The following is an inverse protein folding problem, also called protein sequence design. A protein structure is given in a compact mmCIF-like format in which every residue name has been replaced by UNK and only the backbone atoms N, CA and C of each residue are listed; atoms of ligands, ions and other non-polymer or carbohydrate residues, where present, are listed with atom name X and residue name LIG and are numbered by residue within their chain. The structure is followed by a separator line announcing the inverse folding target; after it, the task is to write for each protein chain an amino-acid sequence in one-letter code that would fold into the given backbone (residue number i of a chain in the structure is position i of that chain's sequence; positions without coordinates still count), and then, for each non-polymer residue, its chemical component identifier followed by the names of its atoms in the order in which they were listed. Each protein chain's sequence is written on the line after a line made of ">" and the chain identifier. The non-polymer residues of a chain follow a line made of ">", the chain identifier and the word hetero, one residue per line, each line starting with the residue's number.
data_IF_987137125511
#
_entry.id   IF_987137125511
#
_cell.length_a   1.000
_cell.length_b   1.000
_cell.length_c   1.000
_cell.angle_alpha   90.00
_cell.angle_beta   90.00
_cell.angle_gamma   90.00
#
_symmetry.space_group_name_H-M   'P 1'
#
loop_
_entity.id
_entity.type
_entity.pdbx_description
1 polymer ?
#
# COMPACT_ATOMS: atom_id res chain seq x y z
N UNK A 1 -45.01 19.20 40.32
CA UNK A 1 -44.41 20.33 40.46
C UNK A 1 -42.99 20.02 40.68
N UNK A 2 -42.01 20.88 39.57
CA UNK A 2 -42.61 21.93 39.20
C UNK A 2 -40.65 22.72 37.91
N UNK A 3 -41.13 21.69 36.37
CA UNK A 3 -40.85 22.82 35.51
C UNK A 3 -39.56 23.27 35.41
N UNK A 4 -39.45 22.99 34.45
CA UNK A 4 -38.20 23.20 33.04
C UNK A 4 -38.36 25.47 33.12
N UNK A 5 -37.53 26.10 33.10
CA UNK A 5 -37.42 27.37 32.80
C UNK A 5 -35.80 27.40 31.65
N UNK A 6 -36.26 28.19 30.47
CA UNK A 6 -35.33 28.47 29.57
C UNK A 6 -34.64 30.08 29.97
N UNK A 7 -33.38 29.81 29.78
CA UNK A 7 -33.20 31.41 29.75
C UNK A 7 -32.35 31.57 28.03
N UNK A 8 -32.47 32.50 27.87
CA UNK A 8 -31.87 33.10 26.28
C UNK A 8 -30.97 34.54 27.13
N UNK A 9 -30.11 33.96 26.47
CA UNK A 9 -28.26 34.70 26.85
C UNK A 9 -27.53 35.09 25.48
N UNK A 10 -27.84 35.96 24.71
CA UNK A 10 -26.79 36.77 23.76
C UNK A 10 -26.05 36.17 22.79
N UNK A 11 -26.00 36.16 21.73
CA UNK A 11 -24.74 36.10 20.74
C UNK A 11 -23.78 37.58 20.91
N UNK A 12 -22.63 36.45 21.58
CA UNK A 12 -21.34 37.35 20.87
C UNK A 12 -20.80 37.08 20.13
N UNK A 13 -20.61 37.63 18.55
CA UNK A 13 -20.55 37.45 17.26
C UNK A 13 -19.15 37.80 17.47
N UNK A 14 -18.19 36.31 16.94
CA UNK A 14 -16.39 36.48 16.70
C UNK A 14 -16.49 36.57 15.52
N UNK A 15 -15.25 37.22 14.49
CA UNK A 15 -15.18 37.55 13.36
C UNK A 15 -14.13 36.77 12.55
N UNK A 16 -14.49 36.52 10.89
CA UNK A 16 -14.15 35.68 10.11
C UNK A 16 -13.97 34.29 10.26
N UNK A 17 -14.66 33.73 9.41
CA UNK A 17 -15.05 32.31 8.71
C UNK A 17 -14.66 32.20 7.47
N UNK A 18 -13.50 31.57 7.15
CA UNK A 18 -12.51 31.88 5.54
C UNK A 18 -13.67 31.61 4.41
N UNK A 19 -14.53 31.42 4.66
CA UNK A 19 -15.36 31.11 3.16
C UNK A 19 -15.75 32.53 2.23
N UNK A 20 -16.15 33.73 3.20
CA UNK A 20 -16.45 34.80 2.28
C UNK A 20 -15.52 35.15 0.81
N UNK A 21 -14.35 34.75 0.94
CA UNK A 21 -13.63 35.73 0.00
C UNK A 21 -13.35 34.83 -1.25
N UNK A 22 -14.42 33.48 -1.49
CA UNK A 22 -14.03 33.10 -3.18
C UNK A 22 -15.47 33.74 -4.06
N UNK A 23 -16.44 34.55 -3.53
CA UNK A 23 -17.55 34.46 -3.87
C UNK A 23 -17.94 36.16 -4.71
N UNK A 24 -17.18 36.84 -4.72
CA UNK A 24 -17.18 38.29 -5.45
C UNK A 24 -16.26 38.97 -5.89
N UNK A 25 -16.28 39.24 -7.22
CA UNK A 25 -15.63 39.04 -8.27
C UNK A 25 -16.17 39.60 -9.99
N UNK A 26 -16.80 40.98 -9.53
CA UNK A 26 -17.54 41.59 -10.96
C UNK A 26 -17.73 40.74 -11.74
N UNK A 27 -19.42 41.20 -11.71
CA UNK A 27 -20.23 41.16 -12.94
C UNK A 27 -20.65 43.03 -13.32
N UNK A 28 -20.41 43.94 -14.08
CA UNK A 28 -21.03 44.99 -14.17
C UNK A 28 -20.33 45.82 -15.65
N UNK A 29 -20.96 45.96 -16.31
CA UNK A 29 -20.19 46.58 -17.62
C UNK A 29 -21.52 46.43 -18.96
N UNK A 30 -22.63 46.68 -19.10
CA UNK A 30 -24.00 47.12 -20.04
C UNK A 30 -23.36 48.16 -21.22
N UNK A 31 -23.95 47.98 -22.47
CA UNK A 31 -24.84 47.98 -23.26
C UNK A 31 -24.86 48.22 -24.31
N UNK A 32 -25.20 47.47 -25.43
CA UNK A 32 -26.01 48.33 -26.70
C UNK A 32 -25.45 47.93 -28.28
N UNK A 33 -25.99 47.23 -29.48
CA UNK A 33 -26.93 47.43 -29.93
C UNK A 33 -27.50 46.44 -31.33
N UNK A 34 -28.31 45.91 -31.08
CA UNK A 34 -29.11 45.56 -32.51
C UNK A 34 -28.76 45.66 -33.74
N UNK A 35 -28.81 45.19 -34.98
CA UNK A 35 -29.88 44.05 -35.51
C UNK A 35 -29.49 44.05 -37.28
N UNK A 36 -30.30 42.72 -37.46
CA UNK A 36 -31.13 42.75 -38.74
C UNK A 36 -30.45 42.50 -40.21
N UNK A 37 -30.44 41.63 -41.21
CA UNK A 37 -31.61 41.11 -42.05
C UNK A 37 -31.66 39.86 -42.54
N UNK A 38 -31.97 38.76 -42.39
CA UNK A 38 -33.07 38.32 -43.56
C UNK A 38 -33.33 38.11 -44.95
N UNK A 39 -33.48 36.97 -45.56
CA UNK A 39 -34.59 36.90 -45.86
C UNK A 39 -35.10 35.02 -46.30
N UNK A 40 -36.16 34.50 -46.59
CA UNK A 40 -36.80 33.65 -46.42
C UNK A 40 -36.95 32.86 -47.73
N UNK A 41 -38.08 32.21 -48.11
CA UNK A 41 -38.70 30.85 -47.63
C UNK A 41 -38.98 29.66 -48.51
N UNK A 42 -39.51 28.75 -47.74
CA UNK A 42 -40.31 27.53 -47.83
C UNK A 42 -40.34 26.39 -49.05
N UNK A 43 -39.70 24.97 -48.59
CA UNK A 43 -40.71 24.24 -49.43
C UNK A 43 -40.89 23.00 -48.61
N UNK A 44 -42.03 22.29 -48.27
CA UNK A 44 -42.35 21.01 -48.04
C UNK A 44 -42.02 20.14 -48.76
N UNK A 45 -41.22 19.35 -48.52
CA UNK A 45 -41.09 17.69 -49.17
C UNK A 45 -40.75 16.64 -48.18
N UNK A 46 -42.06 16.07 -48.11
CA UNK A 46 -42.47 14.46 -47.46
C UNK A 46 -41.57 13.66 -47.72
N UNK A 47 -40.05 12.78 -47.08
CA UNK A 47 -39.62 12.25 -47.96
C UNK A 47 -38.59 11.45 -46.85
N UNK A 48 -39.05 10.43 -46.84
CA UNK A 48 -38.70 9.18 -45.49
C UNK A 48 -37.09 9.24 -46.37
N UNK A 49 -35.90 9.33 -45.35
CA UNK A 49 -34.21 9.47 -45.57
C UNK A 49 -33.90 8.41 -44.04
N UNK A 50 -33.54 7.46 -44.09
CA UNK A 50 -33.41 6.63 -42.93
C UNK A 50 -31.90 7.56 -42.39
N UNK A 51 -31.75 7.16 -41.27
CA UNK A 51 -30.09 8.30 -40.64
C UNK A 51 -29.21 7.50 -40.84
N UNK A 52 -28.42 7.38 -42.16
CA UNK A 52 -27.02 6.95 -42.47
C UNK A 52 -26.07 7.49 -41.39
N UNK A 53 -26.28 7.11 -40.26
CA UNK A 53 -25.02 7.44 -39.21
C UNK A 53 -23.51 7.17 -40.11
N UNK A 54 -23.37 8.69 -40.28
CA UNK A 54 -21.97 8.69 -40.87
C UNK A 54 -21.10 8.83 -39.72
N UNK A 55 -20.70 7.26 -39.43
CA UNK A 55 -19.77 6.83 -39.16
C UNK A 55 -18.38 7.87 -39.20
N UNK A 56 -18.15 9.01 -38.31
CA UNK A 56 -16.84 9.73 -38.00
C UNK A 56 -15.61 8.90 -37.76
N UNK A 57 -14.37 8.96 -38.66
CA UNK A 57 -13.24 7.93 -38.35
C UNK A 57 -13.46 7.88 -36.77
N UNK A 58 -13.28 6.94 -36.06
CA UNK A 58 -12.62 6.66 -34.83
C UNK A 58 -11.31 6.90 -35.26
N UNK A 59 -10.69 8.36 -34.28
CA UNK A 59 -9.26 8.65 -34.29
C UNK A 59 -8.64 8.15 -33.39
N UNK A 60 -7.47 7.44 -33.67
CA UNK A 60 -6.42 6.30 -33.16
C UNK A 60 -6.70 6.76 -31.80
N UNK A 61 -6.46 5.89 -30.69
CA UNK A 61 -6.08 5.55 -29.45
C UNK A 61 -6.62 6.39 -28.01
N UNK A 62 -7.58 7.33 -28.54
CA UNK A 62 -8.16 7.34 -27.24
C UNK A 62 -8.36 6.52 -26.09
N UNK A 63 -8.20 5.98 -25.55
CA UNK A 63 -8.44 5.30 -24.10
C UNK A 63 -10.10 5.58 -23.91
N UNK A 64 -11.35 5.30 -23.79
CA UNK A 64 -12.23 5.54 -23.51
C UNK A 64 -12.32 5.15 -21.94
N UNK A 65 -12.92 5.92 -21.00
CA UNK A 65 -13.39 4.97 -19.65
C UNK A 65 -14.44 5.48 -18.96
N UNK A 66 -15.51 5.83 -20.15
CA UNK A 66 -16.78 5.49 -20.18
C UNK A 66 -17.19 4.06 -20.50
N UNK A 67 -18.25 3.35 -19.88
CA UNK A 67 -18.40 2.05 -19.87
C UNK A 67 -19.51 1.92 -20.10
N UNK A 68 -20.71 1.84 -20.93
CA UNK A 68 -22.11 2.10 -21.39
C UNK A 68 -23.39 1.00 -20.90
N UNK A 69 -24.46 1.21 -20.45
CA UNK A 69 -25.23 0.01 -20.02
C UNK A 69 -25.22 -0.62 -21.02
N UNK A 70 -24.74 -2.02 -20.69
CA UNK A 70 -24.70 -3.53 -21.32
C UNK A 70 -23.44 -4.13 -21.73
N UNK A 71 -22.31 -2.89 -21.61
CA UNK A 71 -20.87 -3.19 -21.46
C UNK A 71 -20.38 -3.71 -20.46
N UNK A 72 -19.14 -4.57 -20.58
CA UNK A 72 -18.49 -4.65 -19.27
C UNK A 72 -16.73 -4.04 -19.37
N UNK A 73 -16.67 -3.81 -17.82
CA UNK A 73 -15.43 -3.33 -17.34
C UNK A 73 -14.62 -4.05 -17.83
N UNK A 74 -13.13 -3.51 -18.27
CA UNK A 74 -11.62 -4.75 -19.23
C UNK A 74 -11.27 -5.23 -17.67
N UNK A 75 -10.98 -4.63 -16.09
CA UNK A 75 -10.40 -4.99 -14.93
C UNK A 75 -11.36 -4.94 -14.13
N UNK A 76 -10.61 -5.75 -13.17
CA UNK A 76 -11.06 -6.48 -11.81
C UNK A 76 -10.09 -5.45 -10.85
N UNK A 77 -10.75 -4.12 -9.87
CA UNK A 77 -9.82 -3.57 -9.01
C UNK A 77 -10.06 -4.31 -7.73
N UNK A 78 -9.43 -4.63 -6.88
CA UNK A 78 -9.05 -5.35 -5.44
C UNK A 78 -8.75 -3.91 -4.79
N UNK A 79 -9.61 -3.48 -3.94
CA UNK A 79 -9.79 -1.86 -3.03
C UNK A 79 -9.49 -2.59 -1.65
N UNK A 80 -8.44 -1.48 -0.99
CA UNK A 80 -8.96 -1.69 0.39
C UNK A 80 -10.05 -0.60 0.77
N UNK A 81 -10.51 -1.46 1.72
CA UNK A 81 -11.57 -0.28 2.55
C UNK A 81 -11.19 0.54 3.65
N UNK A 82 -9.55 0.54 3.82
CA UNK A 82 -8.97 1.13 5.04
C UNK A 82 -9.62 0.95 6.26
N UNK A 83 -9.72 1.59 7.43
CA UNK A 83 -10.53 0.97 8.30
C UNK A 83 -12.32 0.92 8.21
N UNK A 84 -12.65 1.03 7.22
CA UNK A 84 -13.94 0.62 7.57
C UNK A 84 -13.69 -1.34 7.50
N UNK A 85 -12.47 -1.60 7.32
CA UNK A 85 -12.41 -3.47 7.58
C UNK A 85 -12.90 -4.35 6.52
N UNK A 86 -13.15 -3.67 5.31
CA UNK A 86 -13.82 -4.79 3.98
C UNK A 86 -12.35 -4.39 3.01
N UNK A 87 -12.93 -5.22 2.09
CA UNK A 87 -12.44 -5.51 0.47
C UNK A 87 -13.29 -4.95 -0.03
N UNK A 88 -13.13 -3.90 -1.48
CA UNK A 88 -13.75 -3.76 -2.33
C UNK A 88 -13.32 -3.91 -4.06
N UNK A 89 -14.26 -5.16 -4.40
CA UNK A 89 -14.03 -4.99 -6.20
C UNK A 89 -15.02 -3.85 -6.84
N UNK A 90 -13.89 -3.23 -7.35
CA UNK A 90 -13.93 -2.10 -8.45
C UNK A 90 -14.21 -2.54 -10.08
N UNK A 91 -15.27 -2.29 -10.94
CA UNK A 91 -14.93 -2.13 -12.44
C UNK A 91 -13.91 -1.31 -13.22
N UNK A 92 -12.81 -1.72 -13.73
CA UNK A 92 -11.87 -0.63 -14.41
C UNK A 92 -12.16 -0.44 -16.16
N UNK A 93 -11.94 0.38 -16.72
CA UNK A 93 -12.60 2.06 -16.48
C UNK A 93 -13.37 2.37 -15.56
N UNK A 94 -14.20 2.11 -15.73
CA UNK A 94 -15.67 2.34 -15.14
C UNK A 94 -15.49 3.66 -14.03
N UNK A 95 -14.89 2.41 -13.22
CA UNK A 95 -14.17 3.06 -11.33
C UNK A 95 -15.91 2.75 -10.60
N UNK A 96 -16.97 1.88 -11.09
CA UNK A 96 -17.68 1.16 -10.04
C UNK A 96 -17.60 0.69 -9.20
N UNK A 97 -18.26 0.53 -7.84
CA UNK A 97 -17.92 -0.17 -7.37
C UNK A 97 -19.10 -1.67 -7.29
N UNK A 98 -18.53 -2.75 -7.58
CA UNK A 98 -19.20 -3.91 -7.83
C UNK A 98 -19.83 -4.63 -7.06
N UNK A 99 -19.19 -4.78 -5.94
CA UNK A 99 -19.14 -5.85 -4.38
C UNK A 99 -18.33 -5.17 -3.34
N UNK A 100 -19.04 -5.35 -2.03
CA UNK A 100 -18.48 -5.42 -1.05
C UNK A 100 -17.71 -6.59 -0.76
N UNK A 101 -16.81 -7.02 -0.34
CA UNK A 101 -16.41 -8.55 0.54
C UNK A 101 -15.97 -8.03 1.98
N UNK A 102 -16.79 -8.40 3.34
CA UNK A 102 -16.32 -8.29 4.44
C UNK A 102 -15.28 -9.31 4.83
N UNK A 103 -14.39 -8.38 5.77
CA UNK A 103 -13.37 -9.06 6.31
C UNK A 103 -13.11 -8.71 8.15
N UNK A 104 -12.59 -7.72 8.03
CA UNK A 104 -12.92 -7.71 9.76
C UNK A 104 -13.60 -6.63 10.18
N UNK A 105 -14.45 -6.12 9.46
CA UNK A 105 -15.85 -5.50 10.26
C UNK A 105 -17.04 -6.27 10.13
N UNK A 106 -18.12 -5.87 11.07
CA UNK A 106 -19.08 -6.52 11.28
C UNK A 106 -20.45 -5.97 9.74
N UNK A 107 -20.62 -7.01 9.02
CA UNK A 107 -21.60 -6.56 7.90
C UNK A 107 -22.83 -6.95 8.16
N UNK A 108 -23.54 -5.89 8.15
CA UNK A 108 -25.39 -5.86 8.32
C UNK A 108 -26.14 -6.87 6.93
N UNK A 109 -25.42 -6.98 6.26
CA UNK A 109 -25.91 -7.49 4.54
C UNK A 109 -25.97 -8.73 4.47
N UNK A 110 -24.79 -9.05 4.71
CA UNK A 110 -24.62 -10.83 4.89
C UNK A 110 -24.91 -11.59 5.82
N UNK A 111 -24.68 -10.53 7.53
CA UNK A 111 -24.73 -11.11 8.71
C UNK A 111 -22.89 -11.56 8.83
N UNK A 112 -22.22 -11.76 8.45
CA UNK A 112 -20.36 -11.30 8.68
C UNK A 112 -20.08 -10.97 9.78
N UNK A 113 -19.81 -11.49 10.80
CA UNK A 113 -19.51 -11.78 12.48
C UNK A 113 -21.06 -12.10 12.75
N UNK A 114 -21.81 -12.71 12.22
CA UNK A 114 -23.03 -13.17 13.56
C UNK A 114 -22.96 -14.22 12.89
N UNK A 115 -23.09 -14.86 11.63
CA UNK A 115 -22.88 -16.45 11.57
C UNK A 115 -21.86 -17.08 12.01
N UNK A 116 -22.60 -18.14 12.49
CA UNK A 116 -21.64 -19.55 13.41
C UNK A 116 -20.29 -19.46 12.43
N UNK A 117 -19.97 -19.61 11.41
CA UNK A 117 -18.68 -19.77 10.56
C UNK A 117 -18.23 -18.45 10.55
N UNK A 118 -18.46 -17.08 10.48
CA UNK A 118 -17.74 -15.73 10.62
C UNK A 118 -17.30 -15.44 11.84
N UNK A 119 -18.20 -15.91 12.53
CA UNK A 119 -17.71 -15.42 14.13
C UNK A 119 -16.38 -16.18 14.44
N UNK A 120 -17.31 -17.51 14.22
CA UNK A 120 -15.68 -18.55 14.41
C UNK A 120 -14.14 -17.90 13.62
N UNK A 121 -14.11 -17.20 12.62
CA UNK A 121 -13.17 -16.62 11.75
C UNK A 121 -12.81 -15.86 12.52
N UNK A 122 -13.49 -14.89 12.77
CA UNK A 122 -13.41 -13.30 13.53
C UNK A 122 -12.70 -13.71 15.49
N UNK A 123 -13.34 -14.72 15.49
CA UNK A 123 -12.94 -14.84 16.90
C UNK A 123 -13.67 -14.08 17.77
N UNK A 124 -14.56 -13.38 17.68
CA UNK A 124 -15.72 -12.44 18.04
C UNK A 124 -14.75 -10.79 18.41
N UNK A 125 -13.80 -10.48 17.42
CA UNK A 125 -13.33 -9.42 17.58
C UNK A 125 -14.23 -8.42 16.49
N UNK A 126 -14.34 -7.63 16.59
CA UNK A 126 -15.75 -6.27 15.68
C UNK A 126 -14.14 -5.28 15.41
N UNK A 127 -14.48 -5.01 13.56
CA UNK A 127 -13.25 -3.91 13.25
C UNK A 127 -12.32 -3.99 12.90
N UNK A 128 -11.30 -3.36 11.71
CA UNK A 128 -10.03 -3.81 11.59
C UNK A 128 -10.08 -2.62 10.35
N UNK A 129 -8.39 -2.69 10.38
CA UNK A 129 -7.74 -1.92 9.11
C UNK A 129 -7.19 -2.29 8.15
N UNK A 130 -7.90 -2.53 6.74
CA UNK A 130 -6.97 -3.21 5.79
C UNK A 130 -6.35 -1.91 5.26
N UNK A 131 -5.07 -2.49 4.68
CA UNK A 131 -4.04 -1.19 3.67
C UNK A 131 -3.66 -1.98 2.90
N UNK A 132 -3.41 -2.79 2.52
CA UNK A 132 -2.47 -3.52 1.40
C UNK A 132 -3.61 -5.15 0.69
N UNK A 133 -3.73 -4.89 -0.20
CA UNK A 133 -4.62 -5.97 -1.23
C UNK A 133 -3.47 -6.53 -2.03
N UNK A 134 -3.35 -7.53 -2.29
CA UNK A 134 -2.75 -8.34 -2.65
C UNK A 134 -3.03 -10.05 -3.71
N UNK A 135 -2.76 -9.76 -4.89
CA UNK A 135 -3.27 -11.49 -4.92
C UNK A 135 -2.47 -12.33 -4.99
N UNK A 136 -2.44 -13.92 -5.38
CA UNK A 136 -1.85 -15.03 -5.39
C UNK A 136 -0.72 -14.96 -6.87
N UNK A 137 -0.31 -15.15 -6.93
CA UNK A 137 0.70 -15.29 -8.30
C UNK A 137 1.62 -16.99 -8.59
N UNK A 138 1.92 -16.96 -9.58
CA UNK A 138 2.22 -17.98 -10.51
C UNK A 138 3.27 -17.10 -11.40
N UNK A 139 4.55 -17.74 -11.43
CA UNK A 139 5.96 -17.17 -12.78
C UNK A 139 5.57 -15.70 -12.74
N UNK A 140 5.45 -15.03 -11.46
CA UNK A 140 5.34 -13.62 -11.93
C UNK A 140 3.47 -12.96 -12.11
N UNK A 141 3.17 -13.24 -12.58
CA UNK A 141 1.77 -13.03 -13.11
C UNK A 141 0.46 -13.47 -11.94
N UNK A 142 -0.39 -13.05 -11.90
CA UNK A 142 -2.15 -13.13 -10.89
C UNK A 142 -2.02 -14.48 -11.54
N UNK A 143 -2.23 -15.66 -10.63
CA UNK A 143 -3.24 -16.47 -10.93
C UNK A 143 -4.33 -16.83 -10.84
N UNK A 144 -4.99 -15.80 -9.67
CA UNK A 144 -6.57 -15.44 -9.94
C UNK A 144 -7.14 -16.66 -8.92
N UNK A 145 -6.06 -17.14 -7.94
CA UNK A 145 -6.89 -17.81 -6.64
C UNK A 145 -6.89 -16.79 -5.38
N UNK A 146 -6.49 -16.82 -5.03
CA UNK A 146 -6.75 -15.62 -3.62
C UNK A 146 -6.20 -14.15 -3.89
N UNK A 147 -6.86 -13.60 -2.78
CA UNK A 147 -6.47 -12.24 -2.41
C UNK A 147 -6.14 -12.16 -0.99
N UNK A 148 -5.15 -11.52 -0.59
CA UNK A 148 -4.70 -11.21 0.71
C UNK A 148 -5.18 -10.11 1.14
N UNK A 149 -5.17 -9.69 2.33
CA UNK A 149 -5.16 -8.28 3.10
C UNK A 149 -4.71 -8.51 4.32
N UNK A 150 -4.01 -7.53 4.95
CA UNK A 150 -3.26 -7.07 6.45
C UNK A 150 -5.02 -6.26 7.47
N UNK A 151 -4.66 -6.67 8.14
CA UNK A 151 -5.17 -6.01 9.54
C UNK A 151 -3.98 -5.27 10.30
N UNK A 152 -4.02 -3.74 9.94
CA UNK A 152 -3.20 -2.76 11.05
C UNK A 152 -3.89 -3.05 12.15
N UNK A 153 -5.13 -2.96 12.46
CA UNK A 153 -5.77 -2.62 14.09
C UNK A 153 -5.08 -4.08 14.94
N UNK A 154 -5.79 -5.12 14.25
CA UNK A 154 -5.79 -6.06 15.00
C UNK A 154 -4.99 -7.46 14.69
N UNK A 155 -3.26 -6.73 14.09
CA UNK A 155 -2.55 -7.77 13.69
C UNK A 155 -2.97 -9.32 13.11
N UNK A 156 -3.56 -9.09 12.06
CA UNK A 156 -4.37 -10.24 11.61
C UNK A 156 -4.00 -10.44 9.87
N UNK A 157 -3.96 -11.48 9.44
CA UNK A 157 -4.09 -11.42 7.87
C UNK A 157 -5.24 -12.46 7.52
N UNK A 158 -5.76 -11.86 6.39
CA UNK A 158 -7.32 -12.40 5.77
C UNK A 158 -6.80 -12.63 4.49
N UNK A 159 -7.12 -14.01 3.86
CA UNK A 159 -7.61 -14.95 2.18
C UNK A 159 -8.57 -14.78 1.86
N UNK A 160 -9.16 -14.09 0.69
CA UNK A 160 -10.62 -14.33 0.17
C UNK A 160 -10.15 -15.02 -1.00
N UNK A 161 -10.81 -16.12 -0.93
CA UNK A 161 -11.49 -17.03 -2.10
C UNK A 161 -12.03 -16.15 -3.29
N UNK A 162 -10.87 -16.25 -4.74
CA UNK A 162 -11.61 -15.42 -5.73
C UNK A 162 -12.48 -16.34 -6.26
N UNK A 163 -13.08 -17.52 -6.26
CA UNK A 163 -13.69 -18.33 -6.48
C UNK A 163 -15.47 -18.01 -6.27
N UNK A 164 -15.41 -17.94 -4.92
CA UNK A 164 -16.52 -17.40 -4.20
C UNK A 164 -16.58 -15.51 -3.62
N UNK A 165 -15.95 -14.85 -4.13
CA UNK A 165 -15.65 -13.42 -3.62
C UNK A 165 -15.86 -13.66 -1.84
N UNK A 166 -15.23 -14.11 -1.18
CA UNK A 166 -15.42 -14.69 0.19
C UNK A 166 -14.03 -14.82 0.59
N UNK A 167 -13.86 -14.35 2.40
CA UNK A 167 -13.04 -14.70 3.49
C UNK A 167 -13.30 -16.06 3.56
N UNK A 168 -12.14 -16.78 3.43
CA UNK A 168 -12.46 -18.12 4.09
C UNK A 168 -11.03 -18.86 5.17
N UNK A 169 -10.17 -17.41 5.33
CA UNK A 169 -9.01 -17.75 6.26
C UNK A 169 -8.62 -16.24 6.98
N UNK A 170 -8.85 -16.34 8.28
CA UNK A 170 -8.03 -15.54 8.93
C UNK A 170 -6.76 -16.17 10.01
N UNK A 171 -5.75 -15.75 9.53
CA UNK A 171 -4.96 -16.07 10.78
C UNK A 171 -4.43 -14.96 11.72
N UNK A 172 -4.40 -15.09 12.85
CA UNK A 172 -3.51 -14.19 14.13
C UNK A 172 -2.29 -13.98 13.59
N UNK A 173 -1.22 -12.84 13.82
CA UNK A 173 0.22 -13.14 13.99
C UNK A 173 0.99 -12.76 14.96
N UNK A 174 1.53 -13.86 15.66
CA UNK A 174 1.77 -13.87 17.35
C UNK A 174 3.31 -12.25 17.13
N UNK A 175 3.38 -11.76 18.13
CA UNK A 175 4.69 -10.97 18.33
C UNK A 175 3.87 -9.69 17.43
N UNK A 176 3.23 -9.18 17.01
CA UNK A 176 3.15 -8.07 16.02
C UNK A 176 2.31 -7.61 16.47
N UNK A 177 2.42 -5.96 16.67
CA UNK A 177 1.12 -4.99 16.05
C UNK A 177 1.38 -4.00 15.04
N UNK A 178 0.43 -3.54 14.46
CA UNK A 178 0.69 -2.53 13.69
C UNK A 178 1.13 -3.73 12.35
N UNK A 179 0.26 -4.65 11.90
CA UNK A 179 0.45 -5.08 10.77
C UNK A 179 0.21 -4.64 9.61
N UNK A 180 1.84 -3.85 9.00
CA UNK A 180 1.36 -2.48 8.20
C UNK A 180 1.09 -3.79 6.65
N UNK A 181 2.66 -3.21 6.24
CA UNK A 181 2.86 -3.71 5.04
C UNK A 181 3.26 -5.33 4.76
N UNK A 182 1.81 -6.23 3.81
CA UNK A 182 1.92 -7.30 3.60
C UNK A 182 2.62 -7.36 1.70
N UNK A 183 3.35 -8.74 1.65
CA UNK A 183 2.98 -8.90 0.43
C UNK A 183 3.48 -10.15 -0.50
N UNK A 184 2.48 -10.82 -0.82
CA UNK A 184 2.73 -12.66 -1.06
C UNK A 184 4.16 -12.45 -2.00
N UNK A 185 4.68 -13.79 -2.21
CA UNK A 185 5.71 -14.04 -3.11
C UNK A 185 4.95 -13.77 -5.00
N UNK A 186 6.13 -13.92 -5.82
CA UNK A 186 5.47 -13.51 -7.00
C UNK A 186 5.97 -14.68 -7.47
N UNK A 187 6.92 -15.67 -7.52
CA UNK A 187 7.17 -16.43 -8.42
C UNK A 187 6.32 -17.71 -8.23
N UNK A 188 5.65 -17.71 -7.06
CA UNK A 188 4.64 -18.69 -7.01
C UNK A 188 3.84 -18.35 -5.26
N UNK A 189 2.35 -18.65 -5.25
CA UNK A 189 1.46 -18.17 -4.14
C UNK A 189 2.38 -18.38 -2.73
N UNK A 190 2.88 -19.54 -2.07
CA UNK A 190 4.54 -19.55 -1.49
C UNK A 190 4.37 -18.75 -0.10
N UNK A 191 4.90 -17.73 0.17
CA UNK A 191 5.09 -16.88 1.41
C UNK A 191 4.17 -16.34 1.65
N UNK A 192 3.17 -15.01 2.19
CA UNK A 192 2.63 -13.78 2.20
C UNK A 192 3.82 -13.26 3.41
N UNK A 193 4.24 -12.32 3.27
CA UNK A 193 5.03 -11.26 4.47
C UNK A 193 4.17 -10.10 4.73
N UNK A 194 4.48 -10.25 5.75
CA UNK A 194 3.71 -9.56 6.60
C UNK A 194 4.67 -8.68 7.84
N UNK A 195 4.79 -7.18 7.81
CA UNK A 195 5.51 -6.47 8.65
C UNK A 195 4.72 -5.67 10.15
N UNK A 196 5.61 -6.47 11.48
CA UNK A 196 4.98 -5.55 12.57
C UNK A 196 5.51 -3.97 12.19
N UNK A 197 4.36 -2.85 12.10
CA UNK A 197 4.87 -1.72 12.17
C UNK A 197 5.35 -0.82 13.67
N UNK A 198 5.07 -1.26 14.67
CA UNK A 198 4.94 -0.83 15.73
C UNK A 198 6.23 -2.01 16.79
N UNK A 199 7.04 -1.05 17.18
CA UNK A 199 8.23 -1.91 18.01
C UNK A 199 8.21 -1.90 19.12
N UNK A 200 7.63 -3.69 19.68
CA UNK A 200 7.15 -3.91 21.29
C UNK A 200 8.21 -4.50 22.19
N UNK A 201 7.93 -4.42 23.47
CA UNK A 201 8.80 -5.48 23.84
C UNK A 201 8.32 -6.87 23.62
N UNK A 202 9.34 -7.39 23.70
CA UNK A 202 9.23 -9.07 23.24
C UNK A 202 10.18 -9.88 24.41
N UNK A 203 9.39 -10.57 24.71
CA UNK A 203 8.24 -10.68 25.35
C UNK A 203 7.33 -9.53 25.05
N UNK A 204 6.17 -9.47 24.83
CA UNK A 204 5.40 -8.58 25.30
C UNK A 204 4.18 -8.98 26.55
N UNK A 205 4.76 -9.74 27.58
CA UNK A 205 3.93 -10.13 28.42
C UNK A 205 3.88 -9.34 29.97
N UNK A 206 4.61 -7.92 29.83
CA UNK A 206 4.38 -7.21 31.18
C UNK A 206 5.33 -8.07 32.27
N UNK A 207 6.50 -8.80 31.80
CA UNK A 207 7.21 -9.20 32.88
C UNK A 207 8.58 -7.88 33.07
N UNK A 208 8.55 -7.70 31.89
CA UNK A 208 9.52 -6.09 30.99
C UNK A 208 9.34 -5.13 31.97
N UNK A 209 9.94 -4.07 31.79
CA UNK A 209 10.10 -2.28 31.45
C UNK A 209 9.07 -1.98 30.23
N UNK A 210 8.11 -1.95 30.55
CA UNK A 210 7.36 -1.26 29.31
C UNK A 210 7.65 -0.04 29.00
N UNK A 211 8.69 0.68 29.61
CA UNK A 211 9.15 1.98 29.32
C UNK A 211 10.57 1.65 28.68
N UNK A 212 11.59 0.89 28.58
CA UNK A 212 12.08 0.69 28.09
C UNK A 212 12.63 0.52 26.43
N UNK A 213 12.55 1.65 25.77
CA UNK A 213 12.04 1.27 23.82
C UNK A 213 13.19 0.58 23.57
N UNK A 214 14.80 0.65 24.45
CA UNK A 214 15.93 -0.43 23.50
C UNK A 214 15.21 -1.87 23.80
N UNK A 215 14.06 -2.11 24.49
CA UNK A 215 14.12 -3.55 24.69
C UNK A 215 13.00 -3.62 23.15
N UNK A 216 12.63 -2.72 22.84
CA UNK A 216 11.84 -2.86 21.49
C UNK A 216 11.98 -3.63 20.32
N UNK A 217 11.53 -4.50 19.55
CA UNK A 217 11.67 -4.48 18.32
C UNK A 217 10.35 -4.84 17.40
N UNK A 218 10.65 -5.40 16.37
CA UNK A 218 9.35 -5.50 14.92
C UNK A 218 9.89 -6.93 14.44
N UNK A 219 8.70 -7.73 14.12
CA UNK A 219 8.96 -9.30 13.47
C UNK A 219 8.44 -9.18 11.99
N UNK A 220 9.14 -9.52 11.23
CA UNK A 220 9.11 -9.74 9.80
C UNK A 220 8.28 -11.33 9.47
N UNK A 221 7.03 -11.56 9.36
CA UNK A 221 7.04 -12.74 9.41
C UNK A 221 6.25 -13.33 8.26
N UNK A 222 6.69 -14.97 7.48
CA UNK A 222 6.04 -15.17 6.98
C UNK A 222 5.10 -16.50 7.03
N UNK A 223 4.22 -16.23 6.07
CA UNK A 223 3.11 -17.22 6.19
C UNK A 223 3.19 -17.75 5.05
N UNK A 224 2.34 -18.84 4.94
CA UNK A 224 2.47 -20.08 3.99
C UNK A 224 0.95 -19.69 3.28
N UNK A 225 1.33 -19.31 2.11
CA UNK A 225 -0.39 -18.90 1.38
C UNK A 225 -1.66 -19.61 1.15
N UNK A 226 -0.86 -21.02 1.22
CA UNK A 226 -1.91 -21.90 0.66
C UNK A 226 -2.66 -22.80 2.16
N UNK A 227 -2.01 -22.58 2.97
CA UNK A 227 -2.18 -23.31 4.45
C UNK A 227 -2.38 -22.39 5.93
N UNK A 228 -2.18 -21.02 5.06
CA UNK A 228 -2.48 -20.00 6.38
C UNK A 228 -1.92 -19.85 7.55
N UNK A 229 -0.69 -20.67 7.87
CA UNK A 229 -0.37 -21.05 8.61
C UNK A 229 1.07 -20.31 8.81
N UNK A 230 1.59 -19.54 10.03
CA UNK A 230 3.19 -18.59 10.63
C UNK A 230 3.99 -19.82 10.58
N UNK A 231 4.83 -19.43 9.66
CA UNK A 231 6.01 -20.94 9.35
C UNK A 231 7.29 -19.83 10.37
N UNK A 232 7.28 -18.73 9.89
CA UNK A 232 8.64 -17.85 11.27
C UNK A 232 8.61 -16.91 11.05
N UNK A 233 9.13 -16.22 11.73
CA UNK A 233 9.42 -14.65 11.84
C UNK A 233 10.98 -14.48 11.89
N UNK A 234 11.03 -13.08 11.62
CA UNK A 234 12.50 -13.01 11.83
C UNK A 234 12.45 -11.19 13.08
N UNK A 235 13.34 -11.24 13.91
CA UNK A 235 13.57 -10.15 14.77
C UNK A 235 14.34 -9.33 14.15
N UNK A 236 13.75 -7.82 14.17
CA UNK A 236 14.78 -7.04 13.64
C UNK A 236 14.70 -5.83 15.36
N UNK A 237 15.86 -5.12 14.77
CA UNK A 237 15.82 -3.95 16.40
C UNK A 237 14.71 -2.82 16.23
N UNK A 238 14.52 -2.04 14.60
CA UNK A 238 13.84 -1.18 14.61
C UNK A 238 12.21 -1.45 14.22
N UNK A 239 11.40 -0.66 13.38
CA UNK A 239 10.11 -0.52 12.71
C UNK A 239 10.53 -1.01 11.66
N UNK A 240 9.40 -1.65 11.01
CA UNK A 240 8.63 -2.01 9.10
C UNK A 240 7.66 -1.13 8.98
N UNK A 241 7.93 -0.88 7.78
CA UNK A 241 7.11 -0.37 6.97
C UNK A 241 6.45 -0.85 5.75
N UNK A 242 6.49 -0.89 4.62
CA UNK A 242 5.76 -1.34 3.74
C UNK A 242 6.71 -2.68 3.27
N UNK A 243 6.10 -3.79 2.86
CA UNK A 243 7.01 -5.26 2.27
C UNK A 243 6.66 -5.09 0.79
N UNK A 244 7.65 -5.65 -0.01
CA UNK A 244 8.03 -6.06 -1.56
C UNK A 244 8.56 -7.56 -1.48
N UNK A 245 8.23 -8.25 -2.24
CA UNK A 245 9.13 -9.69 -2.33
C UNK A 245 9.99 -9.56 -3.69
N UNK A 246 10.32 -9.87 -4.30
CA UNK A 246 11.44 -10.14 -6.01
C UNK A 246 10.42 -10.84 -6.48
N UNK A 247 10.89 -11.63 -7.71
CA UNK A 247 10.32 -12.21 -8.78
C UNK A 247 11.02 -13.56 -8.55
N UNK A 248 11.62 -13.81 -7.73
CA UNK A 248 12.38 -15.19 -7.69
C UNK A 248 12.86 -15.94 -6.58
N UNK A 249 11.78 -15.48 -5.58
CA UNK A 249 11.59 -16.23 -4.41
C UNK A 249 13.03 -15.55 -3.45
N UNK A 250 13.84 -15.05 -3.80
CA UNK A 250 14.80 -14.99 -2.89
C UNK A 250 14.94 -14.29 -1.85
N UNK A 251 14.55 -12.61 -2.03
CA UNK A 251 14.75 -11.93 -1.53
C UNK A 251 12.72 -10.93 -1.02
N UNK A 252 12.60 -10.90 0.38
CA UNK A 252 11.50 -9.92 0.99
C UNK A 252 12.54 -8.30 1.10
N UNK A 253 11.51 -7.39 1.10
CA UNK A 253 11.55 -6.44 1.24
C UNK A 253 11.43 -5.62 2.19
N UNK A 254 11.71 -4.65 3.33
CA UNK A 254 10.92 -3.49 4.18
C UNK A 254 11.58 -2.30 4.22
N UNK A 255 10.57 -1.01 4.13
CA UNK A 255 10.93 -0.35 4.76
C UNK A 255 11.55 0.26 5.70
N UNK A 256 12.06 0.84 6.54
CA UNK A 256 12.17 1.19 7.89
C UNK A 256 12.56 3.21 8.31
N UNK A 257 10.98 3.29 8.61
CA UNK A 257 11.10 5.02 9.24
C UNK A 257 11.68 5.33 10.06
N UNK A 258 12.09 4.68 11.26
CA UNK A 258 12.34 4.78 12.52
C UNK A 258 13.47 4.66 12.92
N UNK A 259 14.44 3.93 12.31
CA UNK A 259 15.84 3.26 12.14
C UNK A 259 16.63 4.06 13.97
N UNK A 260 16.48 5.30 14.38
CA UNK A 260 16.75 5.88 15.77
C UNK A 260 15.65 5.05 16.88
N UNK A 261 14.84 4.09 16.77
CA UNK A 261 14.07 3.39 17.58
C UNK A 261 13.59 5.16 18.67
N UNK A 262 13.13 5.61 18.26
CA UNK A 262 12.39 6.64 18.72
C UNK A 262 11.12 6.03 18.95
N UNK A 263 10.42 7.15 20.17
CA UNK A 263 8.82 6.93 20.81
C UNK A 263 8.29 8.03 20.42
N UNK A 264 9.09 9.02 19.95
CA UNK A 264 8.45 10.58 19.51
C UNK A 264 8.58 11.37 18.10
N UNK A 265 7.79 11.53 17.74
CA UNK A 265 7.69 12.30 16.40
C UNK A 265 9.31 12.54 15.89
N UNK A 266 9.70 13.55 16.39
CA UNK A 266 11.10 14.17 16.48
C UNK A 266 12.01 13.24 16.61
N UNK A 267 11.92 11.99 17.45
CA UNK A 267 12.66 10.91 17.36
C UNK A 267 13.00 10.19 16.50
N UNK A 268 11.82 9.93 15.74
CA UNK A 268 11.86 9.43 14.50
C UNK A 268 12.12 9.82 13.13
N UNK A 269 12.40 11.15 13.31
CA UNK A 269 12.89 11.91 12.18
C UNK A 269 14.18 12.50 12.78
N UNK A 270 15.48 11.85 13.66
CA UNK A 270 16.74 12.41 13.74
C UNK A 270 17.70 11.86 12.80
N UNK A 271 17.75 10.90 12.07
CA UNK A 271 18.62 10.29 11.28
C UNK A 271 18.56 10.89 9.57
N UNK A 272 19.13 11.22 9.01
CA UNK A 272 19.22 11.61 7.42
C UNK A 272 19.06 10.55 6.79
N UNK A 273 19.42 8.97 7.31
CA UNK A 273 18.86 7.91 6.39
C UNK A 273 18.51 7.05 7.42
N UNK A 274 17.22 6.46 7.14
CA UNK A 274 17.38 4.85 7.64
C UNK A 274 17.93 3.86 7.12
N UNK A 275 17.10 2.50 6.51
CA UNK A 275 17.18 1.56 5.45
C UNK A 275 16.20 0.77 4.92
N UNK A 276 16.56 0.40 4.02
CA UNK A 276 15.65 -0.51 3.36
C UNK A 276 16.16 -2.28 4.24
N UNK A 277 15.15 -2.64 4.39
CA UNK A 277 15.84 -4.36 4.96
C UNK A 277 15.71 -4.95 3.53
N UNK A 278 16.65 -5.61 3.67
CA UNK A 278 16.23 -7.05 2.93
C UNK A 278 16.68 -8.00 3.39
N UNK A 279 15.84 -8.60 3.47
CA UNK A 279 15.63 -10.03 3.90
C UNK A 279 16.32 -11.30 3.04
N UNK A 280 17.13 -12.33 3.28
CA UNK A 280 17.63 -13.42 2.39
C UNK A 280 16.23 -14.82 3.04
N UNK A 281 15.43 -15.14 2.10
CA UNK A 281 14.63 -16.05 2.40
C UNK A 281 14.79 -17.24 2.41
N UNK A 282 16.36 -17.46 1.65
CA UNK A 282 16.40 -18.86 1.50
C UNK A 282 17.26 -19.03 2.61
N UNK A 283 18.29 -18.38 2.95
CA UNK A 283 19.58 -18.44 4.58
C UNK A 283 18.58 -18.11 5.54
N UNK A 284 17.40 -17.38 6.01
CA UNK A 284 16.52 -17.92 7.11
C UNK A 284 15.67 -18.92 6.98
N UNK A 285 15.39 -19.62 5.53
CA UNK A 285 14.58 -20.81 5.91
C UNK A 285 15.20 -22.26 6.13
N UNK A 286 16.80 -21.71 5.66
CA UNK A 286 17.85 -22.65 6.45
C UNK A 286 18.31 -22.75 7.78
N UNK A 287 18.00 -21.52 8.12
CA UNK A 287 18.22 -21.16 9.69
C UNK A 287 16.81 -21.61 10.43
N UNK A 288 15.74 -21.64 10.14
CA UNK A 288 15.15 -22.50 10.82
C UNK A 288 14.74 -23.72 10.79
N UNK A 289 15.21 -24.57 9.35
CA UNK A 289 15.08 -25.41 9.53
C UNK A 289 16.55 -26.78 10.34
N UNK A 290 17.36 -25.82 10.57
CA UNK A 290 18.32 -26.32 11.42
C UNK A 290 18.22 -25.69 12.63
N UNK A 291 17.21 -25.20 13.17
CA UNK A 291 16.66 -25.03 14.61
C UNK A 291 17.34 -23.86 15.03
N UNK A 292 18.47 -22.90 14.18
CA UNK A 292 18.87 -21.50 14.84
C UNK A 292 17.92 -20.43 15.19
N UNK A 293 17.31 -20.75 16.15
CA UNK A 293 15.83 -19.90 16.49
C UNK A 293 15.40 -19.83 17.47
N UNK A 294 15.09 -18.35 18.53
CA UNK A 294 14.87 -18.17 19.40
C UNK A 294 13.40 -18.39 19.52
N UNK A 295 12.66 -18.57 20.79
CA UNK A 295 11.38 -18.57 21.15
C UNK A 295 10.99 -17.31 21.86
N UNK A 296 10.08 -16.67 21.81
CA UNK A 296 9.20 -15.43 21.66
C UNK A 296 8.32 -15.66 23.13
N UNK A 297 8.29 -15.65 24.03
CA UNK A 297 7.45 -15.96 25.26
C UNK A 297 6.85 -17.41 24.96
N UNK A 298 5.38 -17.19 24.97
CA UNK A 298 4.51 -18.77 24.83
C UNK A 298 4.52 -19.02 23.61
N UNK A 299 4.74 -18.46 22.49
CA UNK A 299 4.81 -18.51 20.61
C UNK A 299 5.22 -19.73 20.54
N UNK A 300 4.85 -20.32 19.61
CA UNK A 300 5.87 -21.93 18.90
C UNK A 300 6.62 -21.04 17.56
N UNK A 301 6.08 -19.94 16.88
CA UNK A 301 6.57 -19.98 15.91
C UNK A 301 8.20 -19.56 16.06
N UNK A 302 8.70 -20.07 15.41
CA UNK A 302 10.28 -20.08 15.35
C UNK A 302 10.88 -18.80 14.92
N UNK A 303 11.65 -18.30 15.61
CA UNK A 303 11.94 -16.67 15.13
C UNK A 303 13.86 -16.52 15.20
N UNK A 304 13.99 -16.13 14.19
CA UNK A 304 15.38 -15.84 13.60
C UNK A 304 15.57 -13.93 14.07
N UNK A 305 16.76 -14.28 15.39
CA UNK A 305 17.21 -13.06 15.67
C UNK A 305 17.89 -12.51 14.51
N UNK A 306 17.66 -11.17 14.06
CA UNK A 306 18.77 -10.78 12.99
C UNK A 306 18.99 -9.37 13.62
N UNK A 307 19.05 -8.79 14.80
CA UNK A 307 18.61 -7.40 15.44
C UNK A 307 20.04 -7.39 15.46
N UNK A 308 20.60 -5.71 15.36
CA UNK A 308 21.64 -4.97 15.03
C UNK A 308 22.64 -5.04 13.41
N UNK A 309 23.58 -5.37 13.92
CA UNK A 309 24.25 -5.44 12.54
C UNK A 309 23.85 -5.87 11.06
N UNK A 310 24.61 -6.18 9.68
CA UNK A 310 23.78 -6.59 8.64
C UNK A 310 24.96 -8.36 8.80
N UNK A 311 23.42 -9.05 8.42
CA UNK A 311 23.81 -10.98 8.42
C UNK A 311 23.52 -11.39 7.21
N UNK A 312 23.74 -12.93 7.42
CA UNK A 312 23.37 -13.48 6.12
C UNK A 312 21.72 -13.81 5.95
N UNK A 313 21.16 -12.96 7.30
CA UNK A 313 19.57 -12.90 7.22
C UNK A 313 19.18 -11.90 6.89
N UNK A 314 19.49 -10.38 6.63
CA UNK A 314 19.50 -9.40 6.90
C UNK A 314 20.34 -8.62 6.99
N UNK A 315 20.40 -7.43 5.34
CA UNK A 315 20.84 -6.38 5.21
C UNK A 315 20.36 -4.91 5.14
N UNK A 316 20.52 -4.10 5.97
CA UNK A 316 20.12 -2.52 5.75
C UNK A 316 21.29 -1.85 5.01
N UNK A 317 20.25 -1.44 3.91
CA UNK A 317 20.61 -0.60 2.25
C UNK A 317 20.23 0.96 3.05
N UNK A 318 21.12 1.93 2.96
CA UNK A 318 20.54 2.85 4.06
C UNK A 318 20.23 3.83 3.11
N UNK A 319 18.89 4.20 3.27
CA UNK A 319 18.37 5.19 2.39
C UNK A 319 17.72 6.58 2.73
N UNK A 320 17.89 7.67 1.89
CA UNK A 320 17.25 8.84 3.16
C UNK A 320 15.32 8.70 2.58
N UNK A 321 14.54 9.75 3.20
CA UNK A 321 14.48 10.04 4.77
C UNK A 321 13.41 9.27 5.34
N UNK A 322 13.28 8.40 6.36
CA UNK A 322 11.94 7.84 6.93
C UNK A 322 11.01 7.65 5.99
N UNK A 323 11.69 6.64 4.73
CA UNK A 323 11.17 6.16 3.40
C UNK A 323 9.53 5.30 3.93
N UNK A 324 9.09 5.29 2.58
CA UNK A 324 7.92 4.51 2.89
C UNK A 324 7.54 3.45 2.16
N UNK A 325 7.17 3.46 0.65
CA UNK A 325 6.94 2.58 -0.46
C UNK A 325 8.34 1.92 -0.53
N UNK A 326 8.57 0.71 -0.77
CA UNK A 326 9.06 -0.20 -1.84
C UNK A 326 8.47 -1.00 -2.57
N UNK A 327 8.77 -0.83 -3.86
CA UNK A 327 8.40 -1.45 -4.95
C UNK A 327 9.32 -2.02 -6.32
N UNK A 328 8.81 -3.07 -6.51
CA UNK A 328 9.65 -3.85 -7.58
C UNK A 328 8.96 -3.39 -8.66
N UNK A 329 9.93 -3.37 -9.67
CA UNK A 329 9.64 -3.09 -11.16
C UNK A 329 9.44 -4.23 -11.90
N UNK A 330 8.59 -3.89 -12.89
CA UNK A 330 8.15 -5.33 -13.85
C UNK A 330 8.94 -5.95 -14.27
N UNK A 331 10.48 -5.85 -14.92
CA UNK A 331 11.78 -6.85 -15.12
C UNK A 331 12.00 -7.36 -13.50
N UNK A 332 11.81 -7.16 -12.72
CA UNK A 332 12.02 -7.79 -11.41
C UNK A 332 13.85 -7.37 -10.67
N UNK A 333 14.17 -6.41 -11.80
CA UNK A 333 15.81 -6.35 -11.53
C UNK A 333 15.81 -4.83 -10.69
N UNK A 334 14.97 -4.07 -10.07
CA UNK A 334 14.89 -3.08 -9.45
C UNK A 334 14.09 -2.68 -8.41
N UNK A 335 14.43 -2.99 -6.88
CA UNK A 335 13.39 -2.04 -5.91
C UNK A 335 13.83 -0.52 -5.79
N UNK A 336 12.24 0.25 -5.84
CA UNK A 336 12.48 1.45 -5.77
C UNK A 336 11.75 1.90 -4.71
N UNK A 337 12.48 2.73 -4.02
CA UNK A 337 12.25 3.13 -2.47
C UNK A 337 12.08 4.20 -2.32
N UNK A 338 10.96 4.88 -1.71
CA UNK A 338 10.04 6.29 -1.92
C UNK A 338 10.98 6.91 -0.76
N UNK A 339 11.20 7.91 -0.81
CA UNK A 339 12.39 8.69 0.24
C UNK A 339 11.20 9.43 1.24
N UNK A 340 9.57 9.55 1.23
CA UNK A 340 8.83 10.37 2.04
C UNK A 340 9.57 11.94 2.67
N UNK A 341 10.38 11.74 3.50
CA UNK A 341 10.85 13.12 4.19
C UNK A 341 11.98 13.76 2.91
N UNK A 342 12.49 12.85 2.93
CA UNK A 342 13.57 13.15 1.53
C UNK A 342 12.95 13.41 0.32
N UNK A 343 13.16 13.91 -0.82
CA UNK A 343 12.46 14.54 -2.15
C UNK A 343 12.92 13.16 -2.76
N UNK A 344 13.24 12.84 -2.67
CA UNK A 344 14.18 11.53 -3.64
C UNK A 344 13.11 10.28 -3.73
N UNK A 345 13.69 9.19 -5.20
CA UNK A 345 13.56 7.84 -4.69
C UNK A 345 15.25 7.16 -4.77
N UNK A 346 14.96 6.11 -4.23
CA UNK A 346 16.65 5.12 -3.93
C UNK A 346 16.15 3.90 -4.83
N UNK A 347 16.68 3.96 -5.96
CA UNK A 347 16.60 2.72 -6.76
C UNK A 347 18.15 1.76 -6.76
N UNK A 348 17.49 0.57 -5.87
CA UNK A 348 18.28 -0.66 -5.55
C UNK A 348 18.01 -1.62 -6.84
N UNK A 349 19.33 -1.81 -7.23
CA UNK A 349 19.85 -2.86 -7.87
C UNK A 349 19.83 -4.75 -6.97
N UNK A 350 18.19 -5.11 -7.71
CA UNK A 350 18.21 -7.10 -7.06
C UNK A 350 19.60 -7.76 -7.77
N UNK A 351 20.07 -7.32 -8.76
CA UNK A 351 21.24 -8.45 -9.29
C UNK A 351 22.72 -8.26 -8.04
N UNK A 352 22.50 -7.44 -7.59
CA UNK A 352 23.67 -6.79 -6.63
C UNK A 352 23.96 -7.56 -5.22
N UNK A 353 22.15 -7.77 -4.44
CA UNK A 353 22.20 -8.02 -3.56
C UNK A 353 23.25 -9.83 -3.25
N UNK A 354 23.28 -10.68 -3.98
CA UNK A 354 24.23 -11.63 -4.09
C UNK A 354 25.31 -11.27 -3.45
N UNK A 355 26.30 -10.49 -4.15
CA UNK A 355 27.35 -9.98 -3.81
C UNK A 355 26.91 -8.73 -2.18
N UNK A 356 26.37 -8.42 -1.88
CA UNK A 356 25.88 -7.77 -1.01
C UNK A 356 26.34 -8.76 0.29
N UNK A 357 25.23 -9.53 0.24
CA UNK A 357 25.25 -10.43 1.27
C UNK A 357 26.33 -11.39 1.69
N UNK A 358 27.41 -11.83 0.25
CA UNK A 358 28.67 -12.21 0.00
C UNK A 358 29.86 -11.27 0.72
N UNK A 359 29.65 -10.03 0.97
CA UNK A 359 30.03 -9.05 1.44
C UNK A 359 31.26 -8.57 0.64
N UNK A 360 31.18 -8.61 -0.16
CA UNK A 360 31.88 -7.84 -1.77
C UNK A 360 31.44 -6.76 -1.96
N UNK A 361 29.99 -6.51 -2.03
CA UNK A 361 29.34 -5.13 -1.84
C UNK A 361 29.28 -4.60 -0.43
N UNK A 362 29.09 -3.31 -0.56
CA UNK A 362 28.51 -2.48 0.60
C UNK A 362 27.22 -2.77 0.30
N UNK A 363 25.83 -2.42 1.18
CA UNK A 363 24.89 -2.41 1.12
C UNK A 363 24.60 -1.14 0.47
N UNK A 364 25.08 -0.28 0.80
CA UNK A 364 24.69 1.29 -0.34
C UNK A 364 25.13 0.76 -2.00
N UNK A 365 26.56 0.06 -2.18
CA UNK A 365 26.53 0.08 -3.44
C UNK A 365 26.02 -0.89 -4.67
N UNK A 366 24.29 -1.27 -3.99
CA UNK A 366 23.45 -1.69 -4.46
C UNK A 366 22.46 -1.08 -5.21
N UNK A 367 22.45 0.41 -4.48
CA UNK A 367 21.92 1.34 -5.06
C UNK A 367 22.49 2.08 -6.40
N UNK A 368 21.80 2.24 -7.40
CA UNK A 368 22.00 3.04 -8.78
C UNK A 368 21.42 3.73 -9.66
N UNK A 369 20.20 4.37 -8.44
CA UNK A 369 19.75 5.92 -8.91
C UNK A 369 19.37 6.60 -7.86
N UNK A 370 19.66 7.53 -6.81
CA UNK A 370 18.52 8.44 -6.25
C UNK A 370 18.28 9.76 -6.72
N UNK A 371 17.20 9.67 -7.92
CA UNK A 371 16.62 11.25 -8.98
C UNK A 371 16.02 11.20 -7.48
N UNK A 372 16.09 12.98 -7.85
CA UNK A 372 14.73 14.00 -7.28
C UNK A 372 13.39 14.01 -8.06
N UNK A 373 12.35 13.69 -7.38
CA UNK A 373 11.18 13.27 -7.80
C UNK A 373 10.44 14.27 -7.78
N UNK A 374 10.14 15.32 -6.52
CA UNK A 374 9.12 16.38 -5.65
C UNK A 374 9.29 15.84 -4.32
N UNK A 375 8.61 16.65 -3.47
CA UNK A 375 8.57 16.82 -2.04
C UNK A 375 7.11 15.81 -1.44
N UNK A 376 8.06 15.41 -0.85
CA UNK A 376 7.13 14.18 -0.01
C UNK A 376 6.98 12.47 -1.05
N UNK A 377 7.54 12.00 -1.67
CA UNK A 377 7.32 11.00 -2.60
C UNK A 377 7.13 10.15 -1.57
N UNK A 378 5.81 8.92 -1.91
CA UNK A 378 5.24 7.74 -1.25
C UNK A 378 5.40 6.51 -1.97
N UNK A 379 4.63 6.59 -3.16
CA UNK A 379 4.86 5.31 -3.54
C UNK A 379 5.21 5.27 -5.19
N UNK A 380 5.44 4.51 -5.89
CA UNK A 380 5.91 3.84 -7.21
C UNK A 380 5.25 3.12 -7.97
N UNK A 381 4.12 3.11 -9.13
CA UNK A 381 3.66 2.22 -10.03
C UNK A 381 4.75 2.47 -11.31
N UNK A 382 4.66 1.28 -12.28
CA UNK A 382 5.12 1.08 -13.19
C UNK A 382 4.63 1.27 -14.45
N UNK A 383 4.78 1.03 -15.93
CA UNK A 383 3.37 0.93 -17.12
C UNK A 383 4.53 0.13 -17.64
N UNK A 384 5.55 -1.00 -17.36
CA UNK A 384 6.24 -1.77 -18.63
C UNK A 384 6.75 -1.22 -19.65
N UNK A 385 7.12 -0.06 -19.73
CA UNK A 385 8.17 0.67 -20.78
C UNK A 385 9.16 1.05 -20.10
N UNK A 386 9.57 0.77 -18.95
CA UNK A 386 10.97 1.47 -18.45
C UNK A 386 10.39 2.68 -17.52
N UNK A 387 9.38 3.12 -17.56
CA UNK A 387 8.83 4.70 -16.86
C UNK A 387 7.79 3.70 -15.38
N UNK A 388 8.37 4.54 -14.51
CA UNK A 388 7.80 4.65 -12.87
C UNK A 388 7.42 6.02 -12.68
N UNK A 389 6.16 5.63 -11.85
CA UNK A 389 5.27 6.73 -11.72
C UNK A 389 5.23 7.26 -10.60
N UNK A 390 5.86 8.12 -9.45
CA UNK A 390 5.47 8.24 -8.10
C UNK A 390 4.97 9.42 -7.75
N UNK A 391 4.40 8.95 -6.64
CA UNK A 391 3.00 9.85 -5.92
C UNK A 391 3.97 10.60 -5.25
N UNK A 392 3.66 11.53 -5.49
CA UNK A 392 3.95 13.14 -4.36
C UNK A 392 3.30 14.27 -3.69
N UNK A 393 3.72 13.35 -2.77
CA UNK A 393 2.56 13.96 -1.41
C UNK A 393 2.09 15.45 -1.20
N UNK A 394 3.34 15.88 -0.73
CA UNK A 394 3.09 17.51 -0.38
C UNK A 394 3.06 18.17 -1.77
N UNK A 395 3.57 17.97 -2.86
CA UNK A 395 3.34 18.51 -4.23
C UNK A 395 1.86 17.93 -5.02
N UNK A 396 1.22 17.42 -4.10
CA UNK A 396 0.32 16.70 -4.65
C UNK A 396 -0.28 16.07 -6.61
N UNK A 397 1.23 15.72 -6.80
CA UNK A 397 1.39 15.78 -7.82
C UNK A 397 1.52 14.13 -8.51
N UNK A 398 1.81 13.53 -9.58
CA UNK A 398 2.09 12.04 -10.07
C UNK A 398 3.62 12.73 -10.43
N UNK A 399 4.65 12.44 -10.47
CA UNK A 399 6.32 12.37 -11.37
C UNK A 399 5.93 11.22 -12.46
N UNK A 400 6.12 11.47 -13.72
CA UNK A 400 7.01 10.18 -14.52
C UNK A 400 8.09 10.64 -14.18
N UNK A 401 8.72 9.33 -14.28
CA UNK A 401 10.18 9.18 -14.91
C UNK A 401 11.10 8.07 -15.42
N UNK A 402 11.89 8.29 -15.70
CA UNK A 402 12.56 6.66 -16.78
C UNK A 402 13.62 6.13 -15.50
N UNK A 403 13.78 4.79 -15.38
CA UNK A 403 14.37 4.09 -14.29
C UNK A 403 15.85 4.14 -15.26
N UNK A 404 15.98 4.11 -16.33
CA UNK A 404 17.31 4.28 -17.12
C UNK A 404 17.72 5.24 -17.07
N UNK A 405 17.29 6.49 -17.66
CA UNK A 405 17.65 7.69 -17.56
C UNK A 405 18.56 8.22 -16.29
N UNK A 406 17.71 8.23 -15.20
CA UNK A 406 18.02 7.80 -13.84
C UNK A 406 19.54 7.54 -13.25
N UNK A 407 19.51 6.05 -14.04
CA UNK A 407 20.82 5.24 -13.56
C UNK A 407 21.71 6.19 -14.73
N UNK A 408 21.55 6.37 -15.68
CA UNK A 408 22.27 7.05 -16.27
C UNK A 408 23.18 8.43 -15.73
N UNK A 409 22.54 9.00 -15.01
CA UNK A 409 22.86 10.50 -14.38
C UNK A 409 23.15 10.32 -13.15
N UNK A 410 22.92 9.33 -12.56
CA UNK A 410 23.19 8.54 -11.36
C UNK A 410 24.65 7.90 -11.78
N UNK A 411 25.25 7.51 -12.66
CA UNK A 411 27.10 6.96 -13.13
C UNK A 411 27.57 8.48 -13.22
N UNK A 412 27.40 9.25 -14.13
CA UNK A 412 27.71 10.42 -14.93
C UNK A 412 28.29 11.14 -13.59
N UNK A 413 28.05 11.33 -12.15
CA UNK A 413 28.38 12.35 -10.98
C UNK A 413 29.71 11.64 -10.76
#
# INVERSE_FOLDING_TARGET
>A
MTKSTSGQGKQHSRPGDRREFLTTGLALGAAAALAACEDQPATRGNGSAAPGGSATPDGEGRLISEVKPGQLDEYYGFWSGGQSGEIRIMGVPSMRELKRIPVFNRDAATGWGQTDFSKDLLKGRAGGDTHHVHLSYTDGTYDGRYVFVNDKAGARLARVDIQTMEVDKIVDIPNSQGTHGIFPQRHKTGLVVCNAEFRTPLPNDGSGDSTDAKTYGALHTAIDGETMEVRWQVLVESNMDLAATDYKGLYSFATCYNSEGGTTLEGMMASDRDHLYVFNLVEIAKAVTAGKTIKLGDSEVPVVDARGENSAYVQRIPVPKSPHGVNIDPTGKYAVVSGKLSPTVSVVDIEKLADVFAGKLKPRDAVVAEPEVGLGPLHTAFDGRGNAYTSIFIDSVITKWSIAKAIEAYTAK
#
